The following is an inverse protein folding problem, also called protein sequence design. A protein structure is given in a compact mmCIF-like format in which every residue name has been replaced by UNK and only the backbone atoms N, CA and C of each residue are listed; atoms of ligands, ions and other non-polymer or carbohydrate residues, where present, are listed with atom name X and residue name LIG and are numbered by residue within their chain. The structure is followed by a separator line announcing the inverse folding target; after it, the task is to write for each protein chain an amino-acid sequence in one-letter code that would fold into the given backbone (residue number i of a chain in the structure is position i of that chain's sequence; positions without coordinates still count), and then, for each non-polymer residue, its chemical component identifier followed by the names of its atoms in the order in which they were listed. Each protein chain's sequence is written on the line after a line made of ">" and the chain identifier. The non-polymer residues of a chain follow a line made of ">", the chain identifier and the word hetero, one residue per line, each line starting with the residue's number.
data_IF_356295863428
#
_entry.id   IF_356295863428
#
_cell.length_a   1.000
_cell.length_b   1.000
_cell.length_c   1.000
_cell.angle_alpha   90.00
_cell.angle_beta   90.00
_cell.angle_gamma   90.00
#
_symmetry.space_group_name_H-M   'P 1'
#
loop_
_entity.id
_entity.type
_entity.pdbx_description
1 polymer ?
#
# COMPACT_ATOMS: atom_id res chain seq x y z
N UNK A 1 8.66 12.01 19.42
CA UNK A 1 8.00 12.60 18.49
C UNK A 1 6.81 13.12 19.38
N UNK A 2 6.05 13.89 19.49
CA UNK A 2 4.83 14.10 20.62
C UNK A 2 3.75 13.23 20.19
N UNK A 3 3.43 12.82 21.54
CA UNK A 3 1.91 11.61 21.06
C UNK A 3 0.91 12.21 20.79
N UNK A 4 0.50 11.56 19.97
CA UNK A 4 -0.95 11.48 19.09
C UNK A 4 -1.92 10.64 19.69
N UNK A 5 -2.73 11.96 21.11
CA UNK A 5 -3.90 11.41 21.57
C UNK A 5 -4.87 11.20 20.71
N UNK A 6 -5.98 9.97 20.50
CA UNK A 6 -7.15 9.67 19.93
C UNK A 6 -6.76 10.24 18.63
N UNK A 7 -5.95 9.30 17.59
CA UNK A 7 -6.06 9.87 16.38
C UNK A 7 -7.16 9.48 15.65
N UNK A 8 -7.95 7.95 15.87
CA UNK A 8 -8.62 7.60 14.92
C UNK A 8 -10.12 8.89 14.82
N UNK A 9 -10.43 9.37 16.08
CA UNK A 9 -11.42 10.18 16.66
C UNK A 9 -10.95 11.24 15.37
N UNK A 10 -9.51 12.15 15.71
CA UNK A 10 -9.21 13.01 15.28
C UNK A 10 -9.63 12.82 13.83
N UNK A 11 -8.86 12.13 13.20
CA UNK A 11 -8.97 11.37 11.72
C UNK A 11 -10.38 11.24 10.90
N UNK A 12 -11.28 10.91 11.91
CA UNK A 12 -12.56 10.16 11.50
C UNK A 12 -13.46 11.80 11.30
N UNK A 13 -13.69 12.38 12.50
CA UNK A 13 -13.97 13.81 12.69
C UNK A 13 -13.78 14.99 11.52
N UNK A 14 -12.26 14.72 10.84
CA UNK A 14 -11.80 15.53 10.03
C UNK A 14 -12.18 14.67 8.31
N UNK A 15 -12.40 13.68 8.54
CA UNK A 15 -13.34 13.07 7.42
C UNK A 15 -14.49 13.45 7.08
N UNK A 16 -14.99 13.68 8.40
CA UNK A 16 -16.78 13.79 7.98
C UNK A 16 -17.04 15.12 7.78
N UNK A 17 -16.07 16.28 8.16
CA UNK A 17 -15.81 17.65 8.23
C UNK A 17 -15.81 18.38 6.55
N UNK A 18 -14.89 17.33 5.69
CA UNK A 18 -13.86 17.09 4.78
C UNK A 18 -14.66 16.81 3.84
N UNK A 19 -15.77 15.84 4.26
CA UNK A 19 -16.59 15.22 3.27
C UNK A 19 -17.91 16.32 2.97
N UNK A 20 -18.26 16.95 4.30
CA UNK A 20 -19.54 17.82 4.17
C UNK A 20 -19.25 19.28 3.47
N UNK A 21 -17.60 20.00 3.80
CA UNK A 21 -17.67 20.89 2.87
C UNK A 21 -17.20 20.28 1.34
N UNK A 22 -17.33 19.22 0.94
CA UNK A 22 -16.49 18.96 -0.83
C UNK A 22 -15.49 18.50 -1.09
N UNK A 23 -14.30 18.91 0.83
CA UNK A 23 -12.96 18.79 0.25
C UNK A 23 -12.89 17.32 -0.41
N UNK A 24 -13.84 16.12 0.33
CA UNK A 24 -13.64 14.88 -0.35
C UNK A 24 -14.34 13.95 -1.12
N UNK A 25 -13.95 13.74 -2.38
CA UNK A 25 -15.12 12.86 -3.01
C UNK A 25 -14.65 11.76 -2.56
N UNK A 26 -15.84 11.49 -2.05
CA UNK A 26 -15.75 9.69 -1.07
C UNK A 26 -16.38 8.74 -2.22
N UNK A 27 -15.97 7.69 -2.67
CA UNK A 27 -16.38 6.82 -3.65
C UNK A 27 -16.63 5.46 -2.76
N UNK A 28 -17.89 5.37 -2.55
CA UNK A 28 -18.29 3.55 -2.60
C UNK A 28 -17.96 2.81 -3.23
N UNK A 29 -18.19 1.75 -2.68
CA UNK A 29 -17.24 0.07 -3.09
C UNK A 29 -17.62 -1.18 -3.21
N UNK A 30 -18.51 -1.76 -3.74
CA UNK A 30 -18.85 -3.04 -3.47
C UNK A 30 -17.48 -4.03 -3.53
N UNK A 31 -17.49 -5.24 -2.92
CA UNK A 31 -16.11 -6.06 -2.21
C UNK A 31 -16.68 -7.36 -2.48
N UNK A 32 -15.93 -8.36 -3.38
CA UNK A 32 -15.84 -9.51 -3.35
C UNK A 32 -14.51 -10.08 -2.87
N UNK A 33 -14.84 -11.35 -1.65
CA UNK A 33 -13.65 -11.82 -1.55
C UNK A 33 -13.21 -12.98 -2.90
N UNK A 34 -11.53 -13.08 -2.91
CA UNK A 34 -11.24 -14.06 -4.17
C UNK A 34 -9.93 -14.64 -2.97
N UNK A 35 -9.58 -16.11 -3.65
CA UNK A 35 -8.61 -16.73 -3.09
C UNK A 35 -7.66 -16.71 -3.97
N UNK A 36 -6.31 -16.82 -3.41
CA UNK A 36 -4.79 -16.82 -4.05
C UNK A 36 -4.24 -17.77 -2.93
N UNK A 37 -4.10 -19.02 -4.13
CA UNK A 37 -3.12 -19.92 -2.72
C UNK A 37 -3.50 -20.42 -0.91
N UNK A 38 -4.89 -20.54 -1.60
CA UNK A 38 -5.55 -20.72 0.02
C UNK A 38 -5.72 -18.89 0.60
N UNK A 39 -5.02 -17.80 0.39
CA UNK A 39 -5.14 -16.48 1.29
C UNK A 39 -5.96 -15.49 0.46
N UNK A 40 -6.82 -14.88 1.30
CA UNK A 40 -8.10 -14.43 0.94
C UNK A 40 -7.54 -12.65 0.48
N UNK A 41 -7.84 -12.65 -0.73
CA UNK A 41 -8.18 -11.02 -0.85
C UNK A 41 -9.33 -10.33 -0.86
N UNK A 42 -9.57 -9.04 -1.03
CA UNK A 42 -10.98 -8.05 -1.36
C UNK A 42 -10.29 -7.19 -2.80
N UNK A 43 -11.64 -7.59 -3.56
CA UNK A 43 -11.40 -7.09 -4.45
C UNK A 43 -12.84 -5.95 -4.78
N UNK A 44 -12.17 -4.59 -4.70
CA UNK A 44 -13.01 -3.86 -4.40
C UNK A 44 -13.13 -3.03 -5.85
N UNK A 45 -14.87 -3.09 -6.33
CA UNK A 45 -15.13 -2.00 -7.28
C UNK A 45 -15.78 -0.73 -7.17
N UNK A 46 -15.30 0.37 -7.82
CA UNK A 46 -15.21 1.70 -7.59
C UNK A 46 -15.57 2.38 -9.48
N UNK A 47 -16.81 2.23 -9.71
CA UNK A 47 -17.07 2.48 -11.15
C UNK A 47 -16.46 4.07 -11.64
N UNK A 48 -16.68 4.98 -10.16
CA UNK A 48 -16.40 6.48 -9.97
C UNK A 48 -15.11 7.17 -10.44
N UNK A 49 -14.36 5.76 -10.13
CA UNK A 49 -12.62 6.07 -10.07
C UNK A 49 -12.52 6.27 -11.50
N UNK A 50 -13.02 5.74 -12.43
CA UNK A 50 -12.65 5.46 -13.93
C UNK A 50 -13.09 6.85 -14.10
N UNK A 51 -13.58 7.74 -13.62
CA UNK A 51 -13.89 9.55 -14.33
C UNK A 51 -12.63 10.53 -13.34
N UNK A 52 -12.31 9.86 -12.33
CA UNK A 52 -11.05 10.76 -11.91
C UNK A 52 -10.11 11.61 -13.08
N UNK A 53 -9.92 12.57 -12.57
CA UNK A 53 -9.09 13.59 -13.48
C UNK A 53 -7.88 12.55 -13.38
N UNK A 54 -7.12 11.97 -14.77
CA UNK A 54 -5.92 11.72 -15.04
C UNK A 54 -5.07 12.54 -14.45
N UNK A 55 -3.87 12.20 -13.23
CA UNK A 55 -2.50 12.64 -13.43
C UNK A 55 -1.93 13.14 -14.81
N UNK A 56 -1.87 13.75 -15.79
CA UNK A 56 -1.23 13.59 -16.92
C UNK A 56 0.17 13.73 -16.37
N UNK A 57 0.99 12.54 -16.71
CA UNK A 57 1.91 12.13 -16.82
C UNK A 57 3.30 12.87 -17.87
N UNK A 58 2.08 13.83 -19.09
CA UNK A 58 3.04 14.13 -20.10
C UNK A 58 2.68 15.74 -20.69
N UNK A 59 2.63 16.68 -19.74
CA UNK A 59 2.42 18.05 -19.53
C UNK A 59 3.49 19.09 -18.64
N UNK A 60 4.48 19.53 -19.60
CA UNK A 60 5.45 20.39 -19.26
C UNK A 60 4.91 21.18 -18.32
N UNK A 61 3.36 21.34 -17.68
CA UNK A 61 2.95 22.09 -16.40
C UNK A 61 3.76 21.53 -15.13
N UNK A 62 4.11 22.36 -14.48
CA UNK A 62 4.56 21.68 -13.20
C UNK A 62 3.60 21.00 -12.35
N UNK A 63 3.78 19.72 -12.40
CA UNK A 63 2.68 19.14 -11.26
C UNK A 63 2.92 19.58 -9.66
N UNK A 64 1.55 19.98 -9.80
CA UNK A 64 1.19 20.99 -8.00
C UNK A 64 1.48 19.94 -7.14
N UNK A 65 2.59 19.91 -6.22
CA UNK A 65 2.90 19.07 -5.11
C UNK A 65 1.32 19.36 -3.74
N UNK A 66 1.07 18.13 -3.87
CA UNK A 66 -0.71 18.20 -3.06
C UNK A 66 -0.21 18.55 -1.49
N UNK A 67 1.11 18.10 -1.26
CA UNK A 67 1.73 18.31 0.09
C UNK A 67 2.71 19.71 0.48
N UNK A 68 2.85 20.42 -0.94
CA UNK A 68 3.36 21.58 -0.23
C UNK A 68 2.77 23.08 0.28
N UNK A 69 0.86 22.88 -0.17
CA UNK A 69 0.45 23.43 0.49
C UNK A 69 -0.95 22.85 0.36
N UNK A 70 -1.33 21.68 1.44
CA UNK A 70 -2.37 21.34 1.16
C UNK A 70 -3.99 21.32 1.94
N UNK A 71 -5.30 21.53 0.81
CA UNK A 71 -6.02 22.26 1.69
C UNK A 71 -6.41 22.15 3.30
N UNK A 72 -6.95 23.18 3.59
CA UNK A 72 -7.16 22.92 5.00
C UNK A 72 -8.21 21.90 5.50
N UNK A 73 -8.72 22.17 4.85
CA UNK A 73 -10.33 21.13 4.72
C UNK A 73 -9.65 19.63 4.78
N UNK A 74 -8.57 19.30 4.51
CA UNK A 74 -7.57 17.95 4.10
C UNK A 74 -6.93 17.58 5.26
N UNK A 75 -5.96 18.89 6.04
CA UNK A 75 -4.94 19.08 6.90
C UNK A 75 -5.63 18.25 7.90
N UNK A 76 -5.34 17.16 8.70
CA UNK A 76 -5.88 16.60 10.43
C UNK A 76 -4.65 17.62 11.36
N UNK A 77 -3.41 17.01 11.22
CA UNK A 77 -2.56 17.65 12.44
C UNK A 77 -1.01 17.67 12.31
N UNK A 78 -0.33 18.14 12.67
CA UNK A 78 0.93 18.46 12.62
C UNK A 78 1.68 17.10 13.17
N UNK A 79 2.69 16.61 12.70
CA UNK A 79 3.35 15.53 13.32
C UNK A 79 5.03 16.22 13.70
N UNK A 80 5.28 17.17 14.36
CA UNK A 80 6.47 18.15 14.23
C UNK A 80 7.95 17.15 14.67
N UNK A 81 8.42 17.55 14.24
CA UNK A 81 9.72 18.34 13.45
C UNK A 81 9.23 18.37 12.17
N UNK A 82 9.48 16.88 11.68
CA UNK A 82 9.29 16.55 10.22
C UNK A 82 8.14 16.35 9.27
N UNK A 83 7.01 16.01 9.85
CA UNK A 83 5.78 15.34 9.13
C UNK A 83 4.36 16.18 9.63
N UNK A 84 3.28 15.80 9.03
CA UNK A 84 2.02 16.14 9.00
C UNK A 84 0.94 14.78 8.21
N UNK A 85 -0.17 14.86 8.79
CA UNK A 85 -1.26 14.28 8.65
C UNK A 85 -2.13 15.06 7.60
N UNK A 86 -2.60 14.32 6.67
CA UNK A 86 -3.61 15.31 5.66
C UNK A 86 -4.54 13.62 5.52
N UNK A 87 -5.68 14.31 4.75
CA UNK A 87 -6.82 12.95 4.53
C UNK A 87 -6.69 12.71 2.95
N UNK A 88 -6.80 11.82 2.51
CA UNK A 88 -6.92 11.48 0.93
C UNK A 88 -8.04 12.37 0.40
N UNK A 89 -7.73 13.05 -0.86
CA UNK A 89 -8.82 13.95 -1.34
C UNK A 89 -10.14 12.74 -1.91
N UNK A 90 -9.38 11.66 -2.62
CA UNK A 90 -10.01 10.52 -3.62
C UNK A 90 -10.42 9.45 -2.31
N UNK A 91 -10.89 8.67 -1.67
CA UNK A 91 -10.53 7.87 -0.61
C UNK A 91 -11.53 6.91 -0.97
N UNK A 92 -11.07 5.88 -1.24
CA UNK A 92 -12.26 4.42 -1.59
C UNK A 92 -12.30 3.62 -0.55
N UNK A 93 -11.82 3.88 0.88
CA UNK A 93 -11.65 3.35 1.99
C UNK A 93 -12.43 4.72 3.22
N UNK A 94 -13.66 4.40 3.84
CA UNK A 94 -13.29 5.88 4.70
C UNK A 94 -11.86 5.92 5.41
N UNK A 95 -11.56 7.15 5.89
CA UNK A 95 -10.41 7.45 7.17
C UNK A 95 -9.33 7.48 6.25
N UNK A 96 -8.95 7.14 5.24
CA UNK A 96 -8.15 7.19 4.31
C UNK A 96 -7.44 8.36 4.44
N UNK A 97 -5.82 8.07 5.33
CA UNK A 97 -5.32 9.44 5.34
C UNK A 97 -3.97 9.10 5.09
N UNK A 98 -2.72 10.09 5.00
CA UNK A 98 -1.70 10.08 4.70
C UNK A 98 -0.55 10.95 5.46
N UNK A 99 0.66 10.27 5.16
CA UNK A 99 2.01 11.13 6.77
C UNK A 99 2.69 11.14 5.54
N UNK A 100 3.19 12.75 5.48
CA UNK A 100 3.49 13.17 3.91
C UNK A 100 5.05 14.27 5.03
N UNK A 101 5.65 14.29 4.16
CA UNK A 101 7.32 14.89 4.93
C UNK A 101 6.53 16.47 4.60
N UNK A 102 7.22 17.36 5.79
CA UNK A 102 7.47 18.78 5.45
C UNK A 102 8.09 19.56 4.52
N UNK A 103 9.33 18.34 4.42
CA UNK A 103 10.20 19.23 3.30
C UNK A 103 10.08 18.35 2.33
N UNK A 104 10.32 18.66 1.28
CA UNK A 104 10.00 17.33 0.35
C UNK A 104 11.28 16.42 0.15
N UNK A 105 10.76 15.52 0.40
CA UNK A 105 12.02 14.45 0.04
C UNK A 105 11.36 13.29 -1.15
N UNK A 106 12.17 12.32 -1.81
CA UNK A 106 11.63 11.79 -2.90
C UNK A 106 11.13 10.32 -2.45
N UNK A 107 9.60 10.10 -3.33
CA UNK A 107 9.35 9.00 -2.62
C UNK A 107 9.62 7.17 -3.11
N UNK A 108 11.07 7.80 -4.27
CA UNK A 108 11.86 6.47 -4.14
C UNK A 108 13.16 6.48 -3.55
N UNK A 109 13.11 7.20 -2.58
CA UNK A 109 14.65 7.33 -1.43
C UNK A 109 14.28 6.58 -0.15
N UNK A 110 14.98 5.80 0.11
CA UNK A 110 14.72 5.06 1.17
C UNK A 110 13.92 5.75 2.48
N UNK A 111 13.13 4.79 3.45
CA UNK A 111 12.47 5.65 4.55
C UNK A 111 13.76 6.06 5.58
N UNK A 112 13.46 7.07 5.83
CA UNK A 112 14.55 7.41 7.17
C UNK A 112 13.90 7.23 8.56
N UNK A 113 14.84 7.00 9.56
CA UNK A 113 14.56 6.79 11.04
C UNK A 113 13.31 7.68 11.30
N UNK A 114 12.97 8.57 10.90
CA UNK A 114 11.78 9.25 11.84
C UNK A 114 10.62 9.51 10.85
N UNK A 115 10.81 8.74 9.26
CA UNK A 115 9.46 8.87 8.68
C UNK A 115 9.33 7.23 9.43
N UNK A 116 9.74 6.62 9.40
CA UNK A 116 9.21 4.80 10.23
C UNK A 116 8.79 5.45 11.81
N UNK A 117 9.60 6.13 12.55
CA UNK A 117 9.43 6.98 13.61
C UNK A 117 8.13 7.29 14.00
N UNK A 118 7.77 8.35 12.84
CA UNK A 118 5.74 9.00 12.65
C UNK A 118 5.17 7.98 11.97
N UNK A 119 5.22 7.19 11.44
CA UNK A 119 4.28 6.16 10.91
C UNK A 119 3.96 4.54 12.34
N UNK A 120 4.75 4.37 12.60
CA UNK A 120 4.80 3.92 14.04
C UNK A 120 3.77 4.68 15.09
N UNK A 121 3.91 5.99 15.18
CA UNK A 121 3.39 6.66 16.61
C UNK A 121 1.93 6.73 16.25
N UNK A 122 1.79 6.80 14.61
CA UNK A 122 0.59 6.70 14.45
C UNK A 122 -0.36 5.34 14.52
N UNK A 123 0.41 3.33 14.15
CA UNK A 123 -0.32 2.49 14.33
C UNK A 123 -0.27 2.54 15.95
N UNK A 124 0.34 3.38 16.87
CA UNK A 124 0.27 2.92 18.42
C UNK A 124 -1.03 4.09 18.70
N UNK A 125 -1.00 4.81 18.48
CA UNK A 125 -2.36 5.73 19.02
C UNK A 125 -3.32 5.01 18.17
N UNK A 126 -3.61 4.30 17.43
CA UNK A 126 -4.70 3.28 16.94
C UNK A 126 -4.97 2.43 17.93
N UNK A 127 -3.89 1.95 18.19
CA UNK A 127 -3.47 0.76 18.83
C UNK A 127 -4.00 0.64 20.61
N UNK A 128 -3.77 1.71 21.04
CA UNK A 128 -4.00 2.70 22.24
C UNK A 128 -5.50 2.92 22.26
N UNK A 129 -6.50 3.40 21.31
CA UNK A 129 -7.78 3.11 21.34
C UNK A 129 -8.61 1.41 20.73
N UNK A 130 -7.50 0.41 21.30
CA UNK A 130 -8.40 -0.51 20.44
C UNK A 130 -8.78 -0.87 19.07
N UNK A 131 -8.04 -0.15 18.18
CA UNK A 131 -8.39 -0.12 16.59
C UNK A 131 -7.12 -0.32 15.92
N UNK A 132 -6.86 -0.80 14.63
CA UNK A 132 -6.05 -1.91 13.81
C UNK A 132 -6.00 -0.86 12.58
N UNK A 133 -4.84 -0.67 12.28
CA UNK A 133 -4.01 0.61 11.37
C UNK A 133 -3.41 -0.27 9.88
N UNK A 134 -3.48 -0.05 9.00
CA UNK A 134 -2.56 -0.96 7.80
C UNK A 134 -1.96 0.30 7.36
N UNK A 135 -0.72 0.36 7.03
CA UNK A 135 0.22 1.20 6.78
C UNK A 135 1.27 0.73 5.65
N UNK A 136 0.76 1.90 4.36
CA UNK A 136 1.73 0.97 3.11
C UNK A 136 2.61 2.31 2.52
N UNK A 137 3.52 2.20 2.21
CA UNK A 137 4.54 2.60 1.06
C UNK A 137 4.72 2.09 -0.11
N UNK A 138 4.81 3.04 -1.03
CA UNK A 138 5.08 2.58 -2.50
C UNK A 138 6.19 3.53 -3.00
N UNK A 139 7.18 2.88 -3.17
CA UNK A 139 8.46 2.98 -3.69
C UNK A 139 8.92 2.79 -4.96
N UNK A 140 9.34 3.81 -6.31
CA UNK A 140 9.68 3.37 -7.20
C UNK A 140 8.66 3.39 -8.39
N UNK A 141 8.57 3.58 -9.77
CA UNK A 141 7.78 3.25 -10.70
C UNK A 141 6.63 2.08 -10.80
N UNK A 142 7.17 1.01 -10.53
CA UNK A 142 6.53 -0.08 -11.00
C UNK A 142 5.53 -0.60 -9.51
N UNK A 143 5.67 0.59 -7.66
CA UNK A 143 5.38 -0.01 -7.18
C UNK A 143 3.54 0.75 -7.07
N UNK A 144 3.47 1.07 -7.90
CA UNK A 144 1.95 2.12 -8.02
C UNK A 144 1.93 3.48 -7.55
N UNK A 145 3.15 4.44 -6.66
CA UNK A 145 3.35 5.60 -6.08
C UNK A 145 2.73 7.04 -7.32
N UNK A 146 2.03 7.76 -6.72
CA UNK A 146 1.38 8.42 -7.91
C UNK A 146 2.13 9.80 -7.47
N UNK A 147 2.27 10.36 -6.42
CA UNK A 147 3.01 11.43 -5.58
C UNK A 147 4.78 11.44 -5.96
N UNK A 148 6.00 12.34 -6.54
CA UNK A 148 6.69 12.70 -6.08
C UNK A 148 7.09 12.65 -4.78
N UNK A 149 6.61 13.22 -3.91
CA UNK A 149 7.02 13.82 -2.46
C UNK A 149 6.62 12.65 -1.75
N UNK A 150 7.78 12.38 -0.72
CA UNK A 150 7.59 11.41 0.34
C UNK A 150 6.50 11.26 1.06
N UNK A 151 6.28 10.45 1.11
CA UNK A 151 4.64 10.17 2.01
C UNK A 151 3.74 8.21 2.04
N UNK A 152 3.37 8.30 3.40
CA UNK A 152 3.38 6.75 3.74
C UNK A 152 1.71 7.44 3.78
N UNK A 153 0.71 6.22 3.32
CA UNK A 153 -0.54 5.82 3.57
C UNK A 153 -0.94 5.17 4.50
N UNK A 154 -2.51 5.24 5.04
CA UNK A 154 -3.18 4.43 6.08
C UNK A 154 -4.20 4.69 5.80
N UNK A 155 -4.70 3.19 6.03
CA UNK A 155 -6.03 2.69 6.16
C UNK A 155 -6.46 2.07 7.23
N UNK A 156 -7.48 2.68 8.52
CA UNK A 156 -8.22 2.17 9.40
C UNK A 156 -8.80 0.37 9.15
N UNK A 157 -8.36 -0.81 9.35
CA UNK A 157 -8.38 -1.83 9.08
C UNK A 157 -10.03 -2.24 9.25
N UNK A 158 -10.54 -1.35 9.94
CA UNK A 158 -12.60 -1.97 10.17
C UNK A 158 -12.76 -1.20 9.23
N UNK A 159 -12.09 -0.01 8.65
CA UNK A 159 -12.26 0.26 7.51
C UNK A 159 -12.69 -0.16 6.15
N UNK A 160 -11.54 -0.58 6.30
CA UNK A 160 -10.77 -2.14 4.99
C UNK A 160 -12.21 -3.34 5.01
N UNK A 161 -12.68 -3.72 6.37
CA UNK A 161 -13.26 -4.34 6.44
C UNK A 161 -14.83 -4.12 6.08
N UNK A 162 -15.21 -2.68 5.29
CA UNK A 162 -16.67 -2.22 5.75
C UNK A 162 -17.36 -2.73 3.52
N UNK A 163 -18.34 -3.29 3.49
CA UNK A 163 -18.50 -4.00 2.65
C UNK A 163 -18.15 -5.14 2.30
N UNK A 164 -17.78 -5.98 3.01
CA UNK A 164 -17.59 -7.70 3.03
C UNK A 164 -18.50 -7.90 3.84
N UNK A 165 -19.27 -8.90 3.05
CA UNK A 165 -20.27 -9.79 3.58
C UNK A 165 -20.58 -10.20 4.56
N UNK A 166 -21.54 -11.04 5.40
CA UNK A 166 -21.30 -11.40 6.34
C UNK A 166 -21.13 -12.88 6.04
N UNK A 167 -20.27 -13.15 7.21
CA UNK A 167 -19.03 -14.73 7.34
C UNK A 167 -17.98 -14.69 6.08
N UNK A 168 -17.52 -13.63 5.39
CA UNK A 168 -16.81 -13.53 5.01
C UNK A 168 -15.34 -13.21 5.43
N UNK A 169 -14.42 -14.18 5.28
CA UNK A 169 -13.36 -14.16 5.78
C UNK A 169 -12.06 -13.29 4.98
N UNK A 170 -11.77 -12.73 6.18
CA UNK A 170 -10.60 -11.79 5.26
C UNK A 170 -9.62 -11.30 6.75
N UNK A 171 -8.33 -10.85 6.75
CA UNK A 171 -7.84 -10.23 7.38
C UNK A 171 -6.45 -9.61 6.80
N UNK A 172 -6.05 -8.67 7.65
CA UNK A 172 -4.84 -7.90 6.82
C UNK A 172 -3.62 -9.19 6.37
N UNK A 173 -2.81 -9.31 5.21
CA UNK A 173 -2.49 -10.48 4.92
C UNK A 173 -0.91 -9.97 4.97
N UNK A 174 -0.17 -9.14 5.21
CA UNK A 174 0.76 -8.97 6.38
C UNK A 174 1.13 -9.83 8.07
N UNK A 175 -0.16 -9.08 8.27
CA UNK A 175 -0.45 -9.92 9.59
C UNK A 175 -0.51 -11.75 9.76
N UNK A 176 -1.10 -11.98 8.54
CA UNK A 176 -1.11 -12.94 8.38
C UNK A 176 0.49 -14.28 7.88
N UNK A 177 0.93 -13.47 6.82
CA UNK A 177 2.25 -13.91 6.61
C UNK A 177 3.59 -13.95 7.63
N UNK A 178 3.25 -13.24 8.47
CA UNK A 178 3.94 -13.37 9.89
C UNK A 178 3.39 -14.72 10.49
N UNK A 179 2.27 -15.35 10.40
CA UNK A 179 1.54 -16.05 11.77
C UNK A 179 1.35 -17.15 11.06
N UNK A 180 1.67 -17.63 9.45
CA UNK A 180 1.91 -18.57 8.61
C UNK A 180 2.89 -19.09 8.47
N UNK A 181 2.73 -20.73 8.90
CA UNK A 181 3.91 -21.53 8.22
C UNK A 181 4.03 -21.70 6.75
N UNK A 182 5.35 -20.67 5.91
CA UNK A 182 5.14 -20.89 4.99
C UNK A 182 4.19 -20.42 3.68
N UNK A 183 3.86 -19.70 4.11
CA UNK A 183 2.31 -19.02 2.85
C UNK A 183 3.09 -18.74 1.41
N UNK A 184 2.43 -19.24 0.62
CA UNK A 184 2.94 -19.54 -0.85
C UNK A 184 1.86 -18.37 -1.32
N UNK A 185 2.78 -17.36 -1.52
CA UNK A 185 2.16 -16.15 -2.27
C UNK A 185 3.55 -16.42 -4.30
N UNK A 186 2.41 -16.09 -5.12
CA UNK A 186 3.08 -15.91 -6.37
C UNK A 186 4.63 -15.12 -6.77
N UNK A 187 4.65 -14.10 -5.37
CA UNK A 187 5.91 -13.22 -5.51
C UNK A 187 6.13 -13.52 -4.36
N UNK A 188 7.78 -13.38 -4.66
CA UNK A 188 8.45 -12.70 -2.77
C UNK A 188 8.24 -11.65 -2.27
N UNK A 189 8.50 -11.94 -1.25
CA UNK A 189 8.20 -11.56 0.01
C UNK A 189 9.22 -11.37 1.00
N UNK A 190 8.99 -10.40 1.56
CA UNK A 190 10.35 -10.34 2.94
C UNK A 190 9.61 -9.91 4.26
N UNK A 191 9.35 -10.59 5.28
CA UNK A 191 8.50 -10.31 6.53
C UNK A 191 9.34 -10.20 7.53
N UNK A 192 9.02 -9.04 8.60
CA UNK A 192 9.47 -9.57 10.28
C UNK A 192 8.49 -8.79 10.77
N UNK A 193 8.43 -9.72 12.02
CA UNK A 193 7.47 -9.95 13.08
C UNK A 193 8.06 -8.44 14.04
N UNK A 194 7.17 -7.56 14.60
CA UNK A 194 7.84 -6.63 15.29
C UNK A 194 7.46 -6.99 16.93
N UNK A 195 8.30 -6.62 17.65
CA UNK A 195 8.32 -6.65 19.00
C UNK A 195 7.53 -5.46 19.37
N UNK A 196 6.77 -5.77 20.37
CA UNK A 196 5.86 -4.80 21.25
C UNK A 196 6.56 -3.39 21.68
N UNK A 197 6.28 -2.29 21.47
CA UNK A 197 6.72 -0.94 21.22
C UNK A 197 8.34 -0.78 20.82
N UNK A 198 8.62 -1.45 19.31
CA UNK A 198 10.22 -0.85 19.11
C UNK A 198 10.87 0.87 18.99
N UNK A 199 11.46 0.37 19.34
CA UNK A 199 12.36 1.96 18.86
C UNK A 199 12.33 2.09 17.84
N UNK A 200 12.63 3.30 17.41
CA UNK A 200 12.93 4.41 15.95
C UNK A 200 13.80 3.75 15.59
N UNK A 201 14.94 3.04 16.08
CA UNK A 201 16.08 2.84 15.30
C UNK A 201 15.62 1.17 15.16
N UNK A 202 15.22 0.29 15.77
CA UNK A 202 14.56 -1.16 15.41
C UNK A 202 13.68 -0.90 14.50
N UNK A 203 12.89 -0.31 14.47
CA UNK A 203 12.06 0.07 13.00
C UNK A 203 12.46 0.00 12.01
N UNK A 204 14.02 0.97 11.85
CA UNK A 204 14.97 0.77 11.08
C UNK A 204 16.06 0.04 10.09
N UNK A 205 16.50 -0.56 11.35
CA UNK A 205 17.19 -1.66 11.11
C UNK A 205 16.11 -2.49 10.92
N UNK A 206 14.99 -3.38 11.17
CA UNK A 206 14.23 -3.83 10.60
C UNK A 206 13.94 -3.77 8.90
N UNK A 207 13.70 -2.32 8.45
CA UNK A 207 13.65 -2.07 7.17
C UNK A 207 14.61 -2.18 6.32
N UNK A 208 15.62 -1.52 6.68
CA UNK A 208 16.87 -1.84 5.86
C UNK A 208 17.51 -3.58 5.75
N UNK A 209 17.06 -3.98 7.15
CA UNK A 209 17.93 -5.86 6.18
C UNK A 209 16.47 -6.09 5.65
N UNK A 210 15.53 -6.03 5.60
CA UNK A 210 14.68 -6.30 4.31
C UNK A 210 14.67 -5.65 3.23
N UNK A 211 15.22 -4.50 3.48
CA UNK A 211 15.51 -4.04 1.67
C UNK A 211 16.96 -4.65 1.22
N UNK A 212 17.70 -4.80 2.08
CA UNK A 212 18.96 -5.92 1.38
C UNK A 212 18.59 -6.79 1.03
N UNK A 213 17.23 -8.14 1.79
CA UNK A 213 16.88 -8.76 0.86
C UNK A 213 16.47 -8.80 -0.42
N UNK A 214 15.49 -7.61 -0.36
CA UNK A 214 14.69 -7.23 -2.16
C UNK A 214 15.77 -6.83 -2.35
N UNK A 215 16.95 -6.03 -2.53
CA UNK A 215 18.23 -5.55 -3.38
C UNK A 215 18.65 -6.89 -3.80
N UNK A 216 18.92 -8.13 -2.93
CA UNK A 216 19.22 -9.54 -3.00
C UNK A 216 19.14 -10.26 -4.33
N UNK A 217 17.41 -10.09 -4.19
CA UNK A 217 16.61 -10.85 -5.10
C UNK A 217 16.26 -10.19 -6.44
N UNK A 218 16.33 -8.73 -6.51
CA UNK A 218 15.97 -7.56 -7.70
C UNK A 218 17.38 -7.87 -8.78
N UNK A 219 18.25 -7.92 -8.03
CA UNK A 219 19.54 -8.08 -8.81
C UNK A 219 19.81 -9.45 -9.24
N UNK A 220 19.33 -10.83 -9.00
CA UNK A 220 19.04 -11.88 -9.39
C UNK A 220 18.05 -11.86 -10.72
N UNK A 221 17.39 -10.57 -10.50
CA UNK A 221 16.20 -10.66 -11.87
C UNK A 221 16.73 -9.85 -12.81
N UNK A 222 17.64 -8.41 -12.60
CA UNK A 222 17.95 -7.84 -13.24
C UNK A 222 19.37 -8.59 -14.21
N UNK A 223 19.99 -9.93 -14.58
CA UNK A 223 21.01 -10.10 -15.56
C UNK A 223 20.19 -9.53 -17.04
N UNK A 224 18.94 -9.07 -17.31
CA UNK A 224 18.37 -8.27 -18.11
C UNK A 224 17.78 -6.65 -18.01
N UNK A 225 19.06 -5.72 -18.24
CA UNK A 225 19.32 -4.34 -17.97
C UNK A 225 19.37 -3.33 -17.09
N UNK A 226 20.43 -2.68 -17.74
CA UNK A 226 21.15 -1.31 -17.33
C UNK A 226 21.19 -0.71 -16.12
N UNK A 227 22.27 -0.37 -16.08
CA UNK A 227 23.05 1.10 -15.59
C UNK A 227 22.24 1.49 -13.89
N UNK A 228 23.13 0.59 -13.34
CA UNK A 228 22.65 1.23 -11.26
C UNK A 228 23.40 2.78 -11.26
N UNK A 229 22.74 4.10 -11.11
CA UNK A 229 23.06 4.61 -9.99
C UNK A 229 23.45 4.38 -8.86
N UNK A 230 24.62 5.00 -8.01
CA UNK A 230 24.66 4.79 -6.62
C UNK A 230 23.73 5.45 -5.69
N UNK A 231 22.93 6.63 -6.26
CA UNK A 231 21.85 7.19 -5.76
C UNK A 231 20.96 7.01 -5.41
N UNK A 232 20.39 5.83 -6.31
CA UNK A 232 18.60 5.49 -6.36
C UNK A 232 18.40 4.13 -6.13
N UNK A 233 17.24 4.15 -5.51
CA UNK A 233 17.21 2.79 -5.09
C UNK A 233 16.89 1.93 -6.60
N UNK A 234 17.45 0.96 -6.67
CA UNK A 234 17.67 -0.42 -7.92
C UNK A 234 16.45 -0.43 -8.57
N UNK A 235 15.58 -0.80 -7.26
CA UNK A 235 14.20 -1.18 -7.93
C UNK A 235 13.24 -0.70 -7.26
N UNK A 236 11.98 -0.34 -7.67
CA UNK A 236 11.09 -0.05 -7.11
C UNK A 236 10.06 -1.49 -5.79
N UNK A 237 9.26 -1.12 -5.15
CA UNK A 237 8.78 -2.08 -4.34
C UNK A 237 7.26 -1.40 -2.72
N UNK A 238 6.45 -2.43 -2.32
CA UNK A 238 6.41 -2.03 -1.76
C UNK A 238 6.43 -2.42 -0.19
N UNK A 239 6.23 -1.25 0.57
CA UNK A 239 6.32 -1.56 2.43
C UNK A 239 4.94 -1.72 3.06
N UNK A 240 4.79 -2.27 3.82
CA UNK A 240 3.86 -2.62 4.62
C UNK A 240 3.94 -2.66 5.86
N UNK A 241 3.34 -1.79 6.97
CA UNK A 241 3.50 -1.45 8.26
C UNK A 241 2.22 -2.02 9.11
N UNK A 242 2.22 -2.46 9.75
CA UNK A 242 0.74 -3.01 10.88
C UNK A 242 1.40 -2.61 12.44
N UNK A 243 0.76 -2.60 13.72
CA UNK A 243 1.46 -3.09 14.82
C UNK A 243 2.09 -4.67 15.08
N UNK A 244 1.94 -5.42 14.24
CA UNK A 244 2.44 -6.78 14.28
C UNK A 244 3.76 -6.97 13.53
N UNK A 245 3.43 -6.46 12.05
CA UNK A 245 4.11 -6.78 11.34
C UNK A 245 5.10 -5.67 10.58
N UNK A 246 6.24 -6.26 9.61
CA UNK A 246 6.69 -4.86 8.70
C UNK A 246 7.39 -6.25 7.52
N UNK A 247 6.31 -5.81 6.03
CA UNK A 247 6.86 -6.57 5.11
C UNK A 247 7.13 -5.96 4.00
N UNK A 248 8.18 -6.24 3.34
CA UNK A 248 8.14 -5.35 1.95
C UNK A 248 7.95 -6.28 0.83
N UNK A 249 7.86 -6.12 -0.18
CA UNK A 249 7.72 -6.93 -1.47
C UNK A 249 8.37 -5.95 -2.94
N UNK A 250 8.81 -6.45 -3.17
CA UNK A 250 10.18 -6.01 -4.63
C UNK A 250 9.11 -6.25 -5.54
N UNK A 251 9.20 -5.13 -6.57
CA UNK A 251 7.65 -4.55 -7.47
C UNK A 251 8.70 -4.76 -8.86
N UNK A 252 8.15 -5.58 -9.38
CA UNK A 252 8.75 -5.47 -11.00
C UNK A 252 7.87 -4.64 -12.06
N UNK A 253 6.59 -4.51 -11.89
CA UNK A 253 5.38 -3.78 -12.84
C UNK A 253 4.49 -3.39 -11.73
N UNK A 254 3.86 -2.03 -12.02
CA UNK A 254 2.57 -1.66 -11.39
C UNK A 254 1.76 -2.40 -11.61
N UNK A 255 1.37 -3.05 -13.04
CA UNK A 255 -0.05 -3.73 -13.37
C UNK A 255 0.49 -4.59 -14.70
N UNK A 256 -0.46 -5.24 -14.82
CA UNK A 256 -0.44 -6.14 -16.53
C UNK A 256 -2.09 -6.19 -16.61
N UNK A 257 -2.02 -6.31 -18.35
CA UNK A 257 -3.78 -6.70 -19.00
C UNK A 257 -3.70 -8.54 -18.22
N UNK A 258 -4.72 -8.37 -17.19
CA UNK A 258 -5.01 -9.91 -17.63
C UNK A 258 -6.13 -10.47 -18.68
N UNK A 259 -6.25 -11.59 -19.33
CA UNK A 259 -7.38 -12.39 -20.08
C UNK A 259 -8.83 -12.74 -19.82
N UNK A 260 -9.68 -12.24 -19.97
CA UNK A 260 -10.47 -12.72 -19.58
C UNK A 260 -11.29 -14.34 -20.80
N UNK A 261 -11.98 -14.90 -19.89
CA UNK A 261 -12.78 -16.04 -20.18
C UNK A 261 -13.57 -15.91 -21.71
N UNK A 262 -13.64 -14.97 -22.20
CA UNK A 262 -14.07 -14.78 -23.47
C UNK A 262 -12.40 -14.88 -24.63
N UNK A 263 -11.83 -14.23 -23.67
CA UNK A 263 -10.18 -14.07 -24.71
C UNK A 263 -9.65 -12.87 -24.50
N UNK A 264 -10.47 -11.37 -24.27
CA UNK A 264 -10.46 -10.44 -24.08
C UNK A 264 -9.41 -9.84 -23.45
N UNK A 265 -8.74 -8.63 -24.05
CA UNK A 265 -7.45 -8.56 -22.68
C UNK A 265 -8.28 -6.92 -22.11
N UNK A 266 -8.35 -7.07 -20.71
CA UNK A 266 -9.12 -6.52 -19.75
C UNK A 266 -7.86 -5.70 -18.73
N UNK A 267 -7.85 -4.24 -18.51
CA UNK A 267 -7.28 -3.53 -17.56
C UNK A 267 -6.48 -2.19 -18.38
N UNK A 268 -5.35 -2.43 -18.09
CA UNK A 268 -4.70 -2.46 -16.71
C UNK A 268 -4.91 -2.72 -15.86
N UNK A 269 -4.67 -3.70 -15.18
CA UNK A 269 -4.99 -3.72 -13.64
C UNK A 269 -3.62 -3.07 -12.58
N UNK A 270 -4.45 -1.94 -12.35
CA UNK A 270 -2.65 -1.42 -11.74
C UNK A 270 -2.68 -1.77 -9.93
N UNK A 271 -1.70 -2.30 -9.41
CA UNK A 271 -1.79 -2.58 -7.98
C UNK A 271 -0.65 -1.78 -7.77
N UNK A 272 -0.83 -1.21 -6.13
CA UNK A 272 -0.34 -0.42 -5.21
C UNK A 272 -0.05 -1.59 -3.44
N UNK A 273 0.94 -0.64 -2.98
CA UNK A 273 1.05 -1.42 -1.17
C UNK A 273 -0.26 -2.08 -1.06
N UNK A 274 -1.48 -1.23 -0.98
CA UNK A 274 -2.75 -2.12 -0.71
C UNK A 274 -2.74 -4.13 -0.96
N UNK A 275 -1.92 -4.28 -1.88
CA UNK A 275 -2.20 -5.62 -1.85
C UNK A 275 -1.53 -6.48 -1.13
N UNK A 276 -0.42 -5.66 0.07
CA UNK A 276 0.24 -6.47 0.98
C UNK A 276 -0.86 -6.37 2.57
N UNK A 277 -2.06 -5.56 2.05
CA UNK A 277 -3.07 -6.07 3.10
C UNK A 277 -3.78 -6.82 2.15
N UNK A 278 -3.65 -7.18 1.16
CA UNK A 278 -5.13 -8.26 0.65
C UNK A 278 -5.53 -7.73 0.02
N UNK A 279 -5.65 -6.74 -0.59
CA UNK A 279 -6.70 -5.48 -0.82
C UNK A 279 -6.27 -4.97 -2.41
N UNK A 280 -7.22 -5.56 -3.44
CA UNK A 280 -7.28 -4.87 -4.94
C UNK A 280 -8.02 -3.68 -5.36
N UNK A 281 -8.09 -3.22 -5.98
CA UNK A 281 -9.21 -2.32 -6.92
C UNK A 281 -9.07 -2.35 -8.15
N UNK A 282 -10.50 -2.53 -8.68
CA UNK A 282 -10.75 -2.31 -9.94
C UNK A 282 -12.05 -1.35 -10.39
N UNK A 283 -11.67 -0.51 -11.83
CA UNK A 283 -12.39 0.62 -11.76
C UNK A 283 -13.53 0.70 -12.90
N UNK A 284 -13.53 -0.82 -13.88
CA UNK A 284 -14.47 -1.35 -14.61
C UNK A 284 -15.63 -2.77 -14.02
N UNK A 285 -16.26 -2.68 -14.73
CA UNK A 285 -17.25 -3.79 -14.76
C UNK A 285 -16.46 -5.20 -15.39
N UNK A 286 -15.48 -4.91 -16.43
CA UNK A 286 -15.09 -6.17 -17.47
C UNK A 286 -14.04 -6.32 -16.00
N UNK A 287 -13.26 -5.62 -15.36
CA UNK A 287 -12.06 -6.30 -14.16
C UNK A 287 -13.03 -7.06 -13.22
N UNK A 288 -14.00 -6.43 -12.66
CA UNK A 288 -14.75 -6.83 -11.51
C UNK A 288 -15.18 -8.64 -11.51
N UNK A 289 -16.02 -8.24 -13.27
CA UNK A 289 -16.42 -9.89 -13.43
C UNK A 289 -14.98 -11.04 -13.94
N UNK A 290 -13.69 -9.76 -14.67
CA UNK A 290 -12.75 -11.23 -14.83
C UNK A 290 -12.51 -11.71 -13.69
N UNK A 291 -12.10 -10.83 -12.42
CA UNK A 291 -11.69 -11.57 -11.44
C UNK A 291 -12.51 -12.85 -10.63
N UNK A 292 -14.18 -12.09 -10.22
CA UNK A 292 -14.77 -12.95 -9.86
C UNK A 292 -15.07 -14.18 -10.81
N UNK A 293 -15.31 -14.14 -12.25
CA UNK A 293 -15.56 -15.44 -13.11
C UNK A 293 -14.42 -16.30 -12.67
N UNK A 294 -13.26 -15.96 -12.65
CA UNK A 294 -11.95 -17.01 -12.62
C UNK A 294 -10.93 -16.22 -11.48
N UNK A 295 -10.83 -16.95 -10.48
CA UNK A 295 -9.86 -16.35 -9.37
C UNK A 295 -8.85 -17.05 -9.66
N UNK A 296 -8.04 -17.49 -11.06
CA UNK A 296 -6.69 -17.94 -11.52
C UNK A 296 -6.02 -16.43 -12.07
N UNK A 297 -7.33 -15.40 -12.55
CA UNK A 297 -6.50 -13.80 -12.34
C UNK A 297 -6.08 -13.31 -11.58
N UNK A 298 -6.64 -13.51 -10.34
CA UNK A 298 -5.72 -12.76 -9.26
C UNK A 298 -3.98 -13.77 -9.09
N UNK A 299 -3.87 -14.71 -9.25
CA UNK A 299 -2.50 -15.43 -9.41
C UNK A 299 -1.77 -14.76 -10.28
N UNK A 300 -2.58 -14.81 -11.84
CA UNK A 300 -2.08 -14.11 -13.03
C UNK A 300 -1.49 -12.98 -12.88
N UNK A 301 -2.26 -11.95 -12.09
CA UNK A 301 -1.71 -10.41 -11.91
C UNK A 301 -0.81 -10.15 -10.73
N UNK A 302 -0.46 -11.27 -9.51
CA UNK A 302 0.43 -10.76 -8.70
C UNK A 302 1.31 -11.53 -9.06
N UNK A 303 1.24 -12.67 -9.91
CA UNK A 303 3.18 -13.27 -10.43
C UNK A 303 3.12 -12.63 -11.46
N UNK A 304 2.68 -11.31 -11.92
CA UNK A 304 3.02 -10.58 -13.43
C UNK A 304 3.57 -9.22 -12.43
N UNK A 305 3.28 -8.83 -11.37
CA UNK A 305 4.11 -7.36 -10.81
C UNK A 305 4.89 -7.60 -9.58
N UNK A 306 5.18 -8.92 -9.39
CA UNK A 306 6.06 -9.11 -8.22
C UNK A 306 7.32 -9.79 -9.08
N UNK A 307 9.08 -10.03 -8.05
CA UNK A 307 9.83 -10.93 -8.23
C UNK A 307 9.27 -12.11 -8.06
N UNK A 308 9.48 -13.51 -8.91
CA UNK A 308 9.32 -14.42 -8.67
C UNK A 308 9.63 -14.96 -7.36
N UNK A 309 9.14 -16.19 -6.38
CA UNK A 309 9.69 -16.52 -5.44
C UNK A 309 11.04 -17.21 -5.58
N UNK A 310 12.00 -17.03 -4.89
CA UNK A 310 12.90 -18.27 -5.54
C UNK A 310 13.06 -19.51 -5.18
N UNK A 311 12.67 -20.19 -6.27
CA UNK A 311 12.70 -22.06 -5.82
C UNK A 311 14.29 -22.38 -5.66
N UNK A 312 14.46 -22.90 -4.18
CA UNK A 312 15.00 -23.44 -3.55
C UNK A 312 15.30 -25.10 -4.21
N UNK A 313 16.10 -25.73 -4.66
CA UNK A 313 16.12 -26.92 -4.88
C UNK A 313 15.80 -27.99 -4.16
N UNK A 314 15.43 -27.42 -3.00
CA UNK A 314 14.86 -28.45 -1.83
C UNK A 314 13.67 -27.44 -1.06
N UNK A 315 13.11 -27.26 -2.07
CA UNK A 315 11.35 -27.14 -1.29
C UNK A 315 11.21 -26.66 0.18
N UNK A 316 12.05 -25.68 0.44
CA UNK A 316 11.93 -24.76 1.77
C UNK A 316 12.39 -23.26 1.16
N UNK A 317 11.33 -22.78 1.37
CA UNK A 317 11.56 -21.01 1.04
C UNK A 317 12.28 -20.17 1.88
N UNK A 318 13.10 -19.45 1.50
CA UNK A 318 14.28 -18.39 2.33
C UNK A 318 13.04 -17.29 2.76
#
# INVERSE_FOLDING_TARGET
>A
MSTIQNLPALVCKQFKAAQASGDITFFETRVSILHCEGLPFQLRFSPALANKPKSNKLSDSKSIDPFENPPKGLFVTDLSPSHFLVLNKFPVIPNHFILATKTFKQQTDPLEQDDLEAAYACMKAYRENGEELFGFFNSGEASGASQPHRHIQFLPVESMRNGIQEGGNWEVLADRLINTLEPVLPFAYFANPLTKDPTPKDLHDIYTSLLERCVAVAKRSDDMNSGLSPEKMPFSYNLCLTNQAMVLCPRLSEGSKIKANNGDLVGPILLNGTILGGTLLVKSEQEWDAFRNDEEKLKDILLAIGVPPATDAKGGKL
#
